data_IF_842161440393
#
_entry.id   IF_842161440393
#
_cell.length_a   1.000
_cell.length_b   1.000
_cell.length_c   1.000
_cell.angle_alpha   90.00
_cell.angle_beta   90.00
_cell.angle_gamma   90.00
#
_symmetry.space_group_name_H-M   'P 1'
#
loop_
_entity.id
_entity.type
_entity.pdbx_description
1 polymer ?
#
# COMPACT_ATOMS: atom_id res chain seq x y z
N UNK A 1 5.49 -24.64 23.39
CA UNK A 1 4.83 -23.74 23.40
C UNK A 1 5.63 -22.44 23.71
N UNK A 2 6.15 -21.71 22.63
CA UNK A 2 7.02 -20.72 22.79
C UNK A 2 5.99 -19.51 23.63
N UNK A 3 6.54 -18.96 24.46
CA UNK A 3 5.85 -17.71 25.38
C UNK A 3 6.35 -16.31 24.58
N UNK A 4 6.13 -16.02 23.81
CA UNK A 4 6.44 -14.96 22.95
C UNK A 4 5.98 -13.83 24.15
N UNK A 5 6.69 -13.22 24.97
CA UNK A 5 6.12 -11.96 25.77
C UNK A 5 6.16 -11.00 24.76
N UNK A 6 5.13 -10.25 24.77
CA UNK A 6 4.55 -9.22 23.65
C UNK A 6 5.56 -7.63 24.42
N UNK A 7 6.57 -7.52 23.69
CA UNK A 7 7.02 -6.15 23.90
C UNK A 7 6.47 -5.66 22.33
N UNK A 8 6.10 -5.24 21.74
CA UNK A 8 5.27 -4.85 20.09
C UNK A 8 4.89 -3.78 20.09
N UNK A 9 5.51 -2.61 20.52
CA UNK A 9 5.05 -1.23 19.16
C UNK A 9 4.47 -1.88 17.96
N UNK A 10 4.73 -2.97 17.29
CA UNK A 10 4.58 -3.22 15.94
C UNK A 10 3.28 -3.33 15.45
N UNK A 11 2.69 -4.00 16.61
CA UNK A 11 1.13 -4.55 16.54
C UNK A 11 -0.17 -3.29 16.50
N UNK A 12 0.44 -2.27 17.34
CA UNK A 12 -0.32 -1.25 17.34
C UNK A 12 -1.13 -0.87 15.83
N UNK A 13 0.11 -1.24 14.76
CA UNK A 13 0.14 -0.69 13.47
C UNK A 13 -1.31 -1.27 12.73
N UNK A 14 -1.38 -2.37 13.06
CA UNK A 14 -2.39 -3.33 12.37
C UNK A 14 -4.01 -2.87 12.49
N UNK A 15 -3.96 -2.04 13.94
CA UNK A 15 -5.29 -1.51 14.36
C UNK A 15 -6.05 -0.72 13.02
N UNK A 16 -4.95 0.04 12.45
CA UNK A 16 -5.64 1.24 11.40
C UNK A 16 -5.10 0.80 9.96
N UNK A 17 -3.84 0.17 10.13
CA UNK A 17 -3.44 -0.54 8.58
C UNK A 17 -3.68 -1.77 8.25
N UNK A 18 -4.24 -2.18 7.25
CA UNK A 18 -4.89 -3.35 6.99
C UNK A 18 -4.71 -3.79 5.40
N UNK A 19 -4.96 -4.80 5.53
CA UNK A 19 -4.99 -5.37 4.30
C UNK A 19 -6.91 -5.24 3.23
N UNK A 20 -6.65 -4.97 2.25
CA UNK A 20 -7.76 -5.05 1.30
C UNK A 20 -7.82 -6.17 0.69
N UNK A 21 -8.75 -7.31 0.56
CA UNK A 21 -8.69 -8.07 0.04
C UNK A 21 -10.53 -8.04 -0.73
N UNK A 22 -10.41 -9.21 -1.53
CA UNK A 22 -11.62 -9.46 -2.09
C UNK A 22 -12.03 -11.27 -1.37
N UNK A 23 -13.12 -11.39 -1.05
CA UNK A 23 -13.38 -12.43 -0.45
C UNK A 23 -14.80 -13.38 -1.16
N UNK A 24 -14.27 -13.88 -1.27
CA UNK A 24 -15.50 -15.21 -2.23
C UNK A 24 -16.11 -15.95 -1.54
N UNK A 25 -17.84 -16.49 -1.50
CA UNK A 25 -18.08 -17.69 -0.86
C UNK A 25 -17.47 -19.06 -1.13
N UNK A 26 -17.58 -19.82 0.12
CA UNK A 26 -17.20 -21.05 0.37
C UNK A 26 -18.44 -21.96 0.17
N UNK A 27 -18.09 -22.80 -0.91
CA UNK A 27 -19.24 -23.88 -1.14
C UNK A 27 -19.65 -25.06 0.10
N UNK A 28 -18.12 -25.44 0.42
CA UNK A 28 -17.98 -25.89 1.44
C UNK A 28 -18.47 -25.91 2.56
N UNK A 29 -17.78 -24.98 3.27
CA UNK A 29 -18.54 -24.48 5.06
C UNK A 29 -18.90 -23.35 5.08
N UNK A 30 -19.67 -22.35 4.22
CA UNK A 30 -20.67 -21.27 4.38
C UNK A 30 -19.55 -20.38 4.82
N UNK A 31 -18.47 -20.35 4.80
CA UNK A 31 -17.58 -19.31 5.05
C UNK A 31 -17.28 -18.51 3.81
N UNK A 32 -16.52 -17.07 4.20
CA UNK A 32 -15.50 -16.58 2.91
C UNK A 32 -14.20 -17.29 3.24
N UNK A 33 -13.73 -16.85 1.70
CA UNK A 33 -12.12 -17.47 1.53
C UNK A 33 -11.58 -16.27 1.09
N UNK A 34 -10.36 -16.12 0.55
CA UNK A 34 -9.69 -14.88 0.29
C UNK A 34 -9.39 -15.52 -1.05
N UNK A 35 -10.38 -14.67 -2.00
CA UNK A 35 -10.07 -14.97 -3.42
C UNK A 35 -8.78 -14.05 -4.09
N UNK A 36 -8.73 -13.03 -4.05
CA UNK A 36 -7.50 -12.17 -3.94
C UNK A 36 -7.33 -10.90 -3.14
N UNK A 37 -5.62 -10.98 -3.14
CA UNK A 37 -5.20 -9.68 -2.19
C UNK A 37 -5.10 -8.71 -3.25
N UNK A 38 -5.67 -7.59 -3.00
CA UNK A 38 -5.68 -6.37 -3.64
C UNK A 38 -4.34 -5.33 -3.36
N UNK A 39 -4.30 -5.38 -2.24
CA UNK A 39 -2.90 -4.47 -1.49
C UNK A 39 -3.14 -3.78 -0.07
N UNK A 40 -2.76 -2.80 0.24
CA UNK A 40 -3.28 -2.12 1.89
C UNK A 40 -3.71 -0.72 1.94
N UNK A 41 -4.88 -0.45 2.73
CA UNK A 41 -5.19 0.88 3.07
C UNK A 41 -4.77 0.92 4.57
N UNK A 42 -4.92 2.30 4.88
CA UNK A 42 -5.03 2.87 6.23
C UNK A 42 -6.19 3.72 6.57
N UNK A 43 -6.44 3.68 7.76
CA UNK A 43 -8.01 4.70 8.58
C UNK A 43 -7.63 6.00 8.42
N UNK A 44 -8.18 7.05 7.86
CA UNK A 44 -8.28 8.53 8.84
C UNK A 44 -9.45 8.58 9.42
N UNK A 45 -9.64 9.70 10.05
CA UNK A 45 -10.53 10.47 10.60
C UNK A 45 -11.53 9.24 11.31
N UNK A 46 -12.66 9.69 12.07
CA UNK A 46 -12.90 8.88 13.39
C UNK A 46 -14.43 8.15 12.49
N UNK A 47 -14.55 8.59 10.97
CA UNK A 47 -15.99 7.84 10.39
C UNK A 47 -15.64 6.73 10.03
N UNK A 48 -14.72 5.83 9.67
CA UNK A 48 -14.17 4.80 8.49
C UNK A 48 -13.81 5.15 7.81
N UNK A 49 -13.28 6.19 7.11
CA UNK A 49 -13.01 6.50 6.26
C UNK A 49 -11.61 6.23 5.92
N UNK A 50 -11.11 5.53 5.03
CA UNK A 50 -9.55 5.15 4.81
C UNK A 50 -8.83 5.93 3.49
N UNK A 51 -7.99 5.90 3.60
CA UNK A 51 -6.81 6.12 1.96
C UNK A 51 -6.05 4.86 1.45
N UNK A 52 -5.76 4.92 0.91
CA UNK A 52 -4.98 3.66 -0.35
C UNK A 52 -4.65 4.24 -1.37
N UNK A 53 -4.17 3.46 -2.67
CA UNK A 53 -3.82 4.03 -3.83
C UNK A 53 -4.60 3.42 -4.93
N UNK A 54 -4.96 4.04 -5.81
CA UNK A 54 -6.53 4.07 -6.60
C UNK A 54 -6.19 2.74 -7.13
N UNK A 55 -5.31 2.43 -7.86
CA UNK A 55 -4.72 0.71 -8.61
C UNK A 55 -4.77 -0.24 -7.58
N UNK A 56 -5.37 -0.16 -6.25
CA UNK A 56 -5.20 -0.88 -5.08
C UNK A 56 -6.94 -1.19 -5.56
N UNK A 57 -7.51 -0.40 -5.41
CA UNK A 57 -9.30 -0.01 -5.29
C UNK A 57 -9.39 0.67 -5.82
N UNK A 58 -10.22 1.05 -6.83
CA UNK A 58 -11.41 1.84 -7.83
C UNK A 58 -12.73 1.50 -7.69
N UNK A 59 -13.58 2.41 -8.28
CA UNK A 59 -14.72 2.17 -8.38
C UNK A 59 -14.56 0.91 -9.61
N UNK A 60 -13.79 0.80 -10.55
CA UNK A 60 -14.07 -0.25 -11.36
C UNK A 60 -13.47 -1.44 -11.10
N UNK A 61 -12.46 -1.66 -9.92
CA UNK A 61 -12.30 -3.18 -9.11
C UNK A 61 -13.63 -3.54 -8.53
N UNK A 62 -14.17 -2.55 -7.95
CA UNK A 62 -15.29 -2.83 -7.31
C UNK A 62 -16.39 -3.23 -7.64
N UNK A 63 -16.57 -2.72 -9.28
CA UNK A 63 -17.61 -2.77 -10.60
C UNK A 63 -17.42 -3.93 -11.29
N UNK A 64 -16.40 -4.52 -11.15
CA UNK A 64 -15.85 -5.68 -12.15
C UNK A 64 -15.82 -7.33 -11.35
N UNK A 65 -15.66 -6.73 -9.51
CA UNK A 65 -16.03 -7.94 -8.76
C UNK A 65 -17.07 -8.79 -9.34
N UNK A 66 -17.14 -10.44 -9.26
CA UNK A 66 -17.98 -11.31 -9.41
C UNK A 66 -19.39 -11.06 -8.32
N UNK A 67 -20.08 -10.97 -8.45
CA UNK A 67 -21.64 -10.55 -7.77
C UNK A 67 -21.78 -11.17 -6.49
N UNK A 68 -20.82 -12.72 -6.49
CA UNK A 68 -21.04 -13.33 -4.98
C UNK A 68 -19.68 -12.63 -4.35
N UNK A 69 -19.28 -12.00 -4.77
CA UNK A 69 -17.83 -11.91 -4.29
C UNK A 69 -17.95 -10.53 -3.08
N UNK A 70 -17.37 -10.13 -2.32
CA UNK A 70 -17.37 -9.04 -1.45
C UNK A 70 -16.10 -8.70 -1.61
N UNK A 71 -15.40 -7.12 -1.59
CA UNK A 71 -14.10 -6.28 -1.30
C UNK A 71 -14.53 -5.95 0.18
N UNK A 72 -13.16 -6.51 1.26
CA UNK A 72 -12.97 -5.70 2.38
C UNK A 72 -11.72 -5.48 2.60
N UNK A 73 -11.97 -4.62 3.77
CA UNK A 73 -10.80 -4.11 4.63
C UNK A 73 -10.59 -5.41 5.80
N UNK A 74 -9.71 -6.49 5.81
CA UNK A 74 -9.27 -7.12 6.80
C UNK A 74 -8.42 -6.86 8.14
N UNK A 75 -9.24 -6.01 8.72
CA UNK A 75 -8.89 -5.76 10.31
C UNK A 75 -8.74 -6.48 11.66
N UNK A 76 -7.62 -6.52 12.21
CA UNK A 76 -7.50 -7.05 13.39
C UNK A 76 -8.34 -6.98 14.67
N UNK A 77 -8.86 -7.23 15.36
CA UNK A 77 -9.51 -7.19 16.64
C UNK A 77 -8.26 -8.39 17.80
N UNK A 78 -8.29 -7.50 18.55
CA UNK A 78 -8.18 -8.20 19.95
C UNK A 78 -9.19 -8.97 20.65
N UNK A 79 -9.41 -9.90 21.10
CA UNK A 79 -10.54 -10.83 21.30
C UNK A 79 -10.10 -11.80 22.41
N UNK A 80 -10.06 -12.01 23.84
CA UNK A 80 -9.28 -12.46 25.01
C UNK A 80 -8.08 -13.18 24.84
N UNK A 81 -7.04 -12.04 24.28
CA UNK A 81 -5.65 -11.76 23.96
C UNK A 81 -5.29 -12.66 22.77
N UNK A 82 -6.50 -13.11 22.18
CA UNK A 82 -5.80 -13.43 20.89
C UNK A 82 -6.65 -12.40 19.23
N UNK A 83 -5.71 -12.42 18.28
CA UNK A 83 -5.46 -11.85 17.29
C UNK A 83 -6.38 -12.64 16.48
N UNK A 84 -7.78 -11.57 15.72
CA UNK A 84 -8.99 -12.41 14.94
C UNK A 84 -8.85 -11.60 13.82
N UNK A 85 -8.55 -11.85 12.78
CA UNK A 85 -9.29 -10.97 11.39
C UNK A 85 -10.61 -11.27 11.34
N UNK A 86 -10.83 -9.48 11.29
CA UNK A 86 -12.29 -9.29 10.82
C UNK A 86 -12.56 -8.84 9.61
N UNK A 87 -13.49 -9.22 8.70
CA UNK A 87 -13.76 -8.60 7.08
C UNK A 87 -14.61 -7.51 7.97
N UNK A 88 -14.04 -6.16 7.36
CA UNK A 88 -15.19 -5.03 7.37
C UNK A 88 -15.59 -4.88 6.00
N UNK A 89 -16.39 -4.61 5.45
CA UNK A 89 -17.01 -4.10 4.17
C UNK A 89 -16.72 -2.99 3.55
N UNK A 90 -16.13 -2.73 2.04
CA UNK A 90 -15.81 -1.34 1.57
C UNK A 90 -17.46 -1.13 1.22
N UNK A 91 -17.83 0.25 1.58
CA UNK A 91 -19.08 0.61 0.98
C UNK A 91 -18.79 1.52 -0.35
N UNK A 92 -18.18 2.10 -0.48
CA UNK A 92 -18.11 3.26 -1.48
C UNK A 92 -16.01 3.72 -1.61
N UNK A 93 -15.99 4.04 -2.72
CA UNK A 93 -14.33 4.42 -2.96
C UNK A 93 -14.65 6.01 -3.41
N UNK A 94 -13.80 6.54 -3.83
CA UNK A 94 -13.67 7.81 -4.63
C UNK A 94 -12.32 7.95 -4.91
N UNK A 95 -11.70 7.98 -5.98
CA UNK A 95 -10.31 8.18 -6.92
C UNK A 95 -10.02 9.75 -6.82
N UNK A 96 -8.96 10.50 -6.62
CA UNK A 96 -8.40 11.44 -7.01
C UNK A 96 -8.09 12.02 -8.33
N UNK A 97 -8.87 12.98 -8.81
CA UNK A 97 -8.54 12.68 -10.50
C UNK A 97 -6.73 13.24 -10.77
N UNK A 98 -5.96 12.52 -11.57
CA UNK A 98 -4.71 12.52 -11.88
C UNK A 98 -3.65 12.10 -11.07
N UNK A 99 -4.63 11.31 -9.85
CA UNK A 99 -3.73 10.86 -9.03
C UNK A 99 -3.85 9.49 -8.33
N UNK A 100 -3.00 8.51 -8.64
CA UNK A 100 -2.61 7.36 -7.83
C UNK A 100 -3.05 7.29 -6.35
N UNK A 101 -4.43 8.58 -6.30
CA UNK A 101 -5.16 8.16 -4.73
C UNK A 101 -6.46 8.17 -4.53
N UNK A 102 -7.02 7.03 -3.70
CA UNK A 102 -8.15 6.73 -3.05
C UNK A 102 -8.36 7.19 -1.90
N UNK A 103 -10.14 7.43 -1.44
CA UNK A 103 -10.34 7.28 -0.29
C UNK A 103 -11.98 6.56 -0.67
N UNK A 104 -11.94 5.59 0.45
CA UNK A 104 -12.56 4.65 0.67
C UNK A 104 -13.52 5.13 2.00
N UNK A 105 -14.75 4.86 2.16
CA UNK A 105 -16.12 4.40 3.27
C UNK A 105 -16.02 3.00 3.85
N UNK A 106 -15.30 2.64 5.01
CA UNK A 106 -15.89 1.18 5.54
C UNK A 106 -17.54 1.10 6.38
N UNK A 107 -17.97 0.08 6.51
CA UNK A 107 -19.19 -0.19 7.39
C UNK A 107 -18.68 0.00 8.71
N UNK A 108 -17.56 0.01 8.99
CA UNK A 108 -17.29 0.46 10.62
C UNK A 108 -16.54 1.06 10.64
N UNK A 109 -16.43 2.28 11.72
CA UNK A 109 -14.85 2.85 12.22
C UNK A 109 -13.81 2.25 12.81
N UNK A 110 -13.11 2.84 12.50
CA UNK A 110 -11.69 2.60 13.22
C UNK A 110 -11.07 3.63 13.82
N UNK A 111 -9.87 3.01 14.28
CA UNK A 111 -8.96 4.29 15.24
C UNK A 111 -8.61 4.95 13.49
N UNK A 112 -8.07 6.72 14.21
CA UNK A 112 -7.53 7.29 13.30
C UNK A 112 -5.62 7.15 13.98
N UNK A 113 -4.85 7.51 13.42
CA UNK A 113 -3.96 7.49 14.18
C UNK A 113 -2.27 8.23 13.62
N UNK A 114 -2.78 8.57 11.91
CA UNK A 114 -2.06 8.95 11.42
C UNK A 114 -2.01 10.37 11.77
N UNK A 115 -1.44 11.73 11.93
CA UNK A 115 -1.51 13.30 11.60
C UNK A 115 -1.27 13.97 10.14
N UNK A 116 -2.24 14.74 9.70
CA UNK A 116 -1.55 14.82 8.31
C UNK A 116 -0.50 16.05 9.00
N UNK A 117 0.84 16.04 7.85
CA UNK A 117 1.46 16.68 7.64
C UNK A 117 1.47 18.33 6.96
N UNK A 118 1.35 19.45 7.28
CA UNK A 118 1.18 20.70 6.63
C UNK A 118 2.39 20.98 5.73
N UNK A 119 3.36 20.15 6.15
CA UNK A 119 4.82 20.85 5.45
C UNK A 119 4.94 19.45 4.03
N UNK A 120 5.68 19.93 3.28
CA UNK A 120 6.34 19.04 2.53
C UNK A 120 7.03 18.29 2.89
N UNK A 121 7.72 17.41 3.00
CA UNK A 121 8.94 16.08 3.11
C UNK A 121 9.97 16.55 2.42
N UNK A 122 11.21 16.71 2.75
CA UNK A 122 12.71 17.29 2.22
C UNK A 122 12.95 15.59 1.57
N UNK A 123 14.41 15.62 0.90
CA UNK A 123 14.80 15.15 0.68
C UNK A 123 15.79 14.67 2.23
N UNK A 124 16.29 13.13 2.06
CA UNK A 124 17.04 12.66 3.27
C UNK A 124 16.33 12.36 4.78
N UNK A 125 15.18 12.84 4.30
CA UNK A 125 13.98 12.61 5.52
C UNK A 125 13.79 11.03 5.96
N UNK A 126 13.95 10.78 7.06
CA UNK A 126 13.26 9.07 7.45
C UNK A 126 11.94 8.93 7.14
N UNK A 127 11.69 7.96 6.65
CA UNK A 127 10.20 7.37 6.06
C UNK A 127 10.20 6.20 6.83
N UNK A 128 8.70 5.94 6.79
CA UNK A 128 8.49 4.24 7.33
C UNK A 128 7.64 3.93 6.43
N UNK A 129 6.96 2.84 6.59
CA UNK A 129 6.08 2.33 6.10
C UNK A 129 6.27 0.67 6.55
N UNK A 130 4.66 0.79 6.96
CA UNK A 130 4.04 -0.48 7.37
C UNK A 130 2.72 -1.14 6.40
N UNK A 131 2.36 -2.35 6.01
CA UNK A 131 1.69 -2.71 5.36
C UNK A 131 1.98 -4.29 5.21
N UNK A 132 1.02 -4.91 4.43
CA UNK A 132 0.79 -6.14 3.87
C UNK A 132 1.55 -6.57 2.67
N UNK A 133 2.78 -7.51 2.21
CA UNK A 133 3.15 -7.91 1.13
C UNK A 133 2.33 -8.96 0.60
N UNK A 134 1.91 -8.99 -0.65
CA UNK A 134 1.13 -10.34 -1.36
C UNK A 134 1.82 -11.74 -1.25
N UNK A 135 1.34 -11.99 0.18
CA UNK A 135 2.11 -12.90 0.41
C UNK A 135 1.19 -14.39 -0.26
N UNK A 136 1.35 -14.68 -1.42
CA UNK A 136 0.74 -16.13 -2.65
C UNK A 136 1.69 -17.05 -1.82
N UNK A 137 2.07 -17.22 -0.94
CA UNK A 137 2.69 -18.52 -0.54
C UNK A 137 1.22 -19.08 0.46
N UNK A 138 0.55 -19.82 -0.23
CA UNK A 138 -0.19 -20.48 0.46
C UNK A 138 0.42 -21.20 1.82
N UNK A 139 -0.04 -21.32 2.53
CA UNK A 139 0.57 -22.13 3.90
C UNK A 139 0.90 -23.22 3.59
N UNK A 140 1.66 -24.44 4.07
CA UNK A 140 1.42 -25.36 4.49
C UNK A 140 0.16 -26.44 4.15
N UNK A 141 -0.87 -25.44 5.12
CA UNK A 141 -2.33 -26.10 4.59
C UNK A 141 -3.20 -25.23 3.46
N UNK A 142 -3.07 -24.77 2.65
CA UNK A 142 -3.59 -23.58 1.54
C UNK A 142 -4.36 -23.20 2.31
N UNK A 143 -4.69 -22.45 3.00
CA UNK A 143 -4.62 -21.10 3.59
C UNK A 143 -4.09 -19.67 3.88
N UNK A 144 -4.06 -18.89 3.40
CA UNK A 144 -3.62 -17.49 2.98
C UNK A 144 -2.75 -16.87 4.89
N UNK A 145 -1.68 -16.45 4.58
CA UNK A 145 -1.37 -15.98 5.46
C UNK A 145 -1.00 -14.17 5.44
N UNK A 146 -1.68 -13.49 6.29
CA UNK A 146 -1.55 -11.87 6.28
C UNK A 146 -0.64 -11.68 7.33
N UNK A 147 0.99 -11.87 6.44
CA UNK A 147 1.68 -10.93 7.02
C UNK A 147 1.83 -9.39 7.17
N UNK A 148 2.30 -8.59 8.23
CA UNK A 148 2.70 -7.28 8.04
C UNK A 148 4.19 -7.42 7.88
N UNK A 149 4.65 -6.48 6.92
CA UNK A 149 6.28 -5.97 7.41
C UNK A 149 6.46 -4.63 7.64
N UNK A 150 7.47 -4.26 8.36
CA UNK A 150 8.34 -2.61 8.47
C UNK A 150 9.00 -2.71 7.72
N UNK A 151 8.74 -1.23 7.10
CA UNK A 151 9.80 -0.60 6.33
C UNK A 151 10.78 0.50 6.54
N UNK A 152 11.83 0.88 6.69
CA UNK A 152 12.36 2.21 7.37
C UNK A 152 13.21 2.31 6.37
N UNK A 153 13.54 3.96 5.54
CA UNK A 153 14.66 4.27 5.38
C UNK A 153 14.71 5.41 4.72
N UNK A 154 14.46 6.27 3.83
CA UNK A 154 14.60 7.88 3.39
C UNK A 154 14.23 8.33 2.28
N UNK A 155 13.49 9.38 1.69
CA UNK A 155 13.29 10.46 0.70
C UNK A 155 14.54 10.03 0.26
N UNK A 156 15.29 9.62 -1.08
CA UNK A 156 15.90 10.36 -2.05
C UNK A 156 15.84 11.25 -3.17
N UNK A 157 14.93 11.74 -3.47
CA UNK A 157 14.65 12.53 -4.12
C UNK A 157 12.79 12.70 -4.69
N UNK A 158 12.34 14.32 -5.09
CA UNK A 158 11.16 13.98 -5.92
C UNK A 158 11.61 13.79 -7.18
N UNK A 159 9.95 12.89 -7.53
CA UNK A 159 9.81 12.69 -8.83
C UNK A 159 9.14 13.31 -9.93
N UNK A 160 9.12 14.16 -10.57
CA UNK A 160 8.16 14.87 -11.64
C UNK A 160 8.01 14.37 -12.53
N UNK A 161 7.14 14.59 -13.14
CA UNK A 161 6.51 13.89 -14.68
C UNK A 161 7.29 13.10 -15.47
N UNK A 162 8.57 14.07 -15.89
CA UNK A 162 9.26 13.61 -16.55
C UNK A 162 10.46 12.12 -15.90
N UNK A 163 10.14 12.27 -14.38
CA UNK A 163 10.94 10.89 -13.90
C UNK A 163 10.41 9.47 -13.64
N UNK A 164 9.26 9.44 -14.39
CA UNK A 164 8.13 8.58 -13.66
C UNK A 164 7.13 8.30 -15.45
N UNK A 165 7.21 6.61 -15.82
CA UNK A 165 6.44 6.21 -17.01
C UNK A 165 4.71 6.69 -16.55
N UNK A 166 4.64 6.53 -15.43
CA UNK A 166 3.28 6.31 -15.39
C UNK A 166 2.86 7.36 -14.84
N UNK A 167 2.06 8.57 -15.42
CA UNK A 167 1.71 9.89 -15.22
C UNK A 167 0.83 10.25 -13.78
N UNK A 168 0.34 9.22 -13.41
CA UNK A 168 -0.60 9.65 -12.09
C UNK A 168 0.60 9.08 -10.66
N UNK A 169 1.42 8.52 -11.11
CA UNK A 169 2.93 8.75 -10.16
C UNK A 169 3.97 9.92 -10.01
N UNK A 170 2.96 11.31 -11.21
CA UNK A 170 3.96 12.66 -11.02
C UNK A 170 3.93 13.06 -9.71
N UNK A 171 4.90 13.96 -9.49
CA UNK A 171 4.85 14.39 -8.40
C UNK A 171 4.89 13.61 -6.78
N UNK A 172 5.64 12.62 -6.90
CA UNK A 172 6.00 11.55 -5.79
C UNK A 172 7.32 11.81 -4.82
N UNK A 173 7.68 10.97 -3.87
CA UNK A 173 8.73 10.68 -3.35
C UNK A 173 9.52 9.77 -3.73
N UNK A 174 10.67 9.36 -4.25
CA UNK A 174 11.57 8.45 -4.29
C UNK A 174 12.18 7.82 -2.90
N UNK A 175 12.28 6.50 -2.83
CA UNK A 175 12.19 6.30 -1.37
C UNK A 175 14.00 5.09 -1.64
N UNK A 176 14.57 5.15 -0.94
CA UNK A 176 16.00 4.56 -1.10
C UNK A 176 15.86 2.68 -0.80
N UNK A 177 14.49 2.48 -0.82
CA UNK A 177 14.33 0.64 -0.70
C UNK A 177 13.04 0.58 -1.67
N UNK A 178 13.14 -0.84 -2.30
CA UNK A 178 11.73 -0.82 -2.81
C UNK A 178 10.48 -1.12 -2.43
N UNK A 179 9.54 -1.12 -2.52
CA UNK A 179 7.86 -1.37 -2.20
C UNK A 179 8.01 -3.04 -2.72
N UNK A 180 7.60 -3.69 -1.91
CA UNK A 180 7.25 -5.27 -2.32
C UNK A 180 5.98 -5.17 -2.83
N UNK A 181 5.34 -5.88 -4.06
CA UNK A 181 3.99 -6.04 -4.26
C UNK A 181 2.82 -6.21 -3.10
N UNK A 182 2.03 -5.74 -3.00
CA UNK A 182 0.86 -5.95 -1.88
C UNK A 182 0.60 -4.76 -1.01
N UNK A 183 2.34 -3.84 -0.80
CA UNK A 183 2.39 -2.96 -0.09
C UNK A 183 2.21 -1.48 -0.62
N UNK A 184 1.48 -1.81 -1.95
CA UNK A 184 1.03 -1.00 -2.38
C UNK A 184 -0.76 -0.26 -1.62
N UNK A 185 -0.80 1.40 -1.16
CA UNK A 185 -1.43 1.62 -0.62
C UNK A 185 -1.17 1.94 0.77
N UNK A 186 -0.16 1.56 1.40
CA UNK A 186 0.39 1.95 2.82
C UNK A 186 0.73 3.13 3.10
N UNK A 187 0.48 3.45 4.41
CA UNK A 187 0.70 5.01 4.94
C UNK A 187 2.56 4.83 4.62
N UNK A 188 2.86 6.13 4.57
CA UNK A 188 4.25 6.43 4.73
C UNK A 188 4.23 7.40 5.42
N UNK A 189 5.06 7.80 6.73
CA UNK A 189 5.05 8.38 7.40
C UNK A 189 6.63 8.38 8.20
N UNK A 190 6.78 9.46 9.21
CA UNK A 190 7.15 9.91 10.32
C UNK A 190 7.04 8.88 11.55
N UNK A 191 8.36 8.67 11.96
CA UNK A 191 8.11 7.83 14.00
C UNK A 191 8.42 9.18 14.21
N UNK A 192 7.47 9.64 15.38
CA UNK A 192 7.52 11.03 16.40
C UNK A 192 6.08 10.53 16.76
N UNK A 193 6.47 11.93 18.02
CA UNK A 193 4.93 11.81 18.91
C UNK A 193 3.74 11.82 18.04
N UNK A 194 3.76 12.63 17.25
CA UNK A 194 2.04 12.89 16.21
C UNK A 194 2.29 11.85 14.36
N UNK A 195 2.80 10.96 14.49
CA UNK A 195 2.80 9.54 13.48
C UNK A 195 2.47 10.41 11.99
N UNK A 196 3.80 11.36 11.28
CA UNK A 196 3.00 12.52 10.35
C UNK A 196 3.06 11.70 9.63
N UNK A 197 1.87 11.42 8.48
CA UNK A 197 1.82 10.95 6.97
C UNK A 197 2.01 11.58 6.20
N UNK A 198 3.25 11.21 5.42
CA UNK A 198 4.08 12.30 4.43
C UNK A 198 3.55 11.44 3.16
N UNK A 199 3.44 10.38 3.22
CA UNK A 199 2.80 9.98 1.48
C UNK A 199 1.52 9.00 1.48
N UNK A 200 2.19 7.80 0.47
CA UNK A 200 1.20 6.82 0.24
C UNK A 200 2.22 5.71 -0.41
N UNK A 201 2.42 4.71 -0.21
CA UNK A 201 3.12 3.88 -0.88
C UNK A 201 2.52 3.37 -2.36
N UNK A 202 3.36 3.50 -3.41
CA UNK A 202 2.45 3.33 -4.89
C UNK A 202 3.39 1.72 -4.90
N UNK A 203 4.36 1.56 -5.08
CA UNK A 203 5.13 0.77 -5.56
C UNK A 203 6.28 1.06 -5.75
N UNK A 204 7.37 -0.01 -7.00
CA UNK A 204 8.76 0.32 -7.39
C UNK A 204 8.92 0.76 -8.58
N UNK A 205 9.87 1.31 -9.07
CA UNK A 205 10.86 1.80 -10.14
C UNK A 205 12.20 1.17 -10.43
N UNK A 206 12.25 0.40 -11.30
CA UNK A 206 13.38 -0.31 -11.71
C UNK A 206 14.83 0.43 -12.20
N UNK A 207 15.94 0.48 -12.10
CA UNK A 207 16.98 1.31 -12.78
C UNK A 207 17.78 0.45 -13.12
N UNK A 208 18.09 -0.01 -14.03
CA UNK A 208 18.81 -0.96 -15.22
C UNK A 208 20.56 -0.43 -15.52
N UNK A 209 21.61 -0.59 -14.99
CA UNK A 209 22.74 -0.10 -14.83
C UNK A 209 23.44 -1.58 -15.81
N UNK A 210 24.13 -1.12 -17.06
CA UNK A 210 24.95 -1.92 -17.88
C UNK A 210 26.78 -2.21 -17.38
N UNK A 211 26.65 -2.70 -16.81
CA UNK A 211 28.04 -3.33 -15.85
C UNK A 211 28.77 -3.39 -16.85
N UNK A 212 28.58 -4.53 -18.13
CA UNK A 212 29.56 -5.09 -19.13
C UNK A 212 28.34 -5.50 -20.01
N UNK A 213 29.21 -5.36 -21.35
CA UNK A 213 28.29 -5.54 -22.84
C UNK A 213 29.16 -5.88 -23.99
N UNK A 214 29.58 -6.89 -24.26
CA UNK A 214 30.36 -7.88 -25.25
C UNK A 214 29.31 -8.03 -26.04
N UNK A 215 30.61 -7.59 -27.81
CA UNK A 215 29.79 -8.50 -28.65
C UNK A 215 30.79 -8.77 -29.62
N UNK A 216 30.55 -10.28 -29.58
CA UNK A 216 31.34 -10.79 -30.93
C UNK A 216 30.51 -11.05 -31.60
N UNK A 217 31.60 -10.81 -33.02
CA UNK A 217 30.95 -11.28 -34.23
C UNK A 217 32.11 -11.99 -34.97
N UNK A 218 31.35 -13.44 -35.09
CA UNK A 218 32.20 -14.64 -36.05
C UNK A 218 31.70 -14.55 -37.34
N UNK A 219 32.60 -14.40 -38.41
CA UNK A 219 31.91 -14.37 -39.91
C UNK A 219 30.98 -15.83 -40.36
N UNK A 220 31.48 -16.64 -39.43
CA UNK A 220 30.89 -18.20 -40.19
C UNK A 220 29.53 -18.50 -38.80
N UNK A 221 29.59 -17.73 -37.71
CA UNK A 221 28.66 -18.33 -36.57
C UNK A 221 28.20 -17.26 -36.07
N UNK A 222 28.01 -16.16 -36.57
CA UNK A 222 26.69 -15.07 -36.25
C UNK A 222 27.60 -14.27 -35.80
N UNK A 223 26.62 -13.19 -34.82
CA UNK A 223 26.67 -12.26 -33.93
C UNK A 223 26.12 -13.00 -32.38
N UNK A 224 27.34 -12.59 -31.48
CA UNK A 224 27.35 -13.16 -29.53
C UNK A 224 27.10 -12.18 -29.09
N UNK A 225 26.11 -11.62 -28.12
CA UNK A 225 26.41 -10.75 -27.46
C UNK A 225 25.82 -11.34 -25.78
N UNK A 226 26.57 -10.87 -25.31
CA UNK A 226 26.10 -10.95 -23.73
C UNK A 226 26.64 -9.78 -23.05
N UNK A 227 25.68 -9.17 -22.14
CA UNK A 227 25.67 -8.20 -20.94
C UNK A 227 24.95 -8.95 -19.46
N UNK A 228 25.83 -7.92 -19.00
CA UNK A 228 25.86 -7.80 -17.46
C UNK A 228 24.88 -6.44 -16.83
N UNK A 229 23.82 -6.91 -16.25
CA UNK A 229 22.47 -5.86 -16.05
C UNK A 229 22.73 -5.94 -14.33
N UNK A 230 22.92 -4.42 -13.82
CA UNK A 230 22.95 -4.14 -12.41
C UNK A 230 21.37 -3.27 -12.32
N UNK A 231 20.22 -3.93 -11.39
CA UNK A 231 19.09 -3.55 -11.26
C UNK A 231 18.76 -3.00 -9.93
N UNK A 232 18.84 -2.02 -9.78
CA UNK A 232 18.26 -1.26 -8.75
C UNK A 232 16.61 -0.88 -8.61
N UNK A 233 16.32 -1.35 -7.06
CA UNK A 233 14.79 -0.68 -7.02
C UNK A 233 14.53 0.11 -6.05
N UNK A 234 13.78 1.10 -6.29
CA UNK A 234 13.48 2.39 -5.66
C UNK A 234 11.46 2.27 -5.36
N UNK A 235 11.41 2.44 -3.95
CA UNK A 235 10.28 2.95 -3.65
C UNK A 235 9.63 4.15 -4.57
N UNK A 236 8.15 4.11 -4.60
CA UNK A 236 7.26 5.64 -5.25
C UNK A 236 6.01 5.30 -4.26
N UNK A 237 6.15 6.76 -3.52
CA UNK A 237 5.23 7.10 -2.47
C UNK A 237 4.48 8.79 -2.78
N UNK A 238 3.30 8.29 -3.15
CA UNK A 238 2.61 9.90 -3.85
C UNK A 238 3.02 10.76 -2.38
N UNK A 239 2.40 11.55 -2.59
CA UNK A 239 2.96 13.04 -1.80
C UNK A 239 1.35 13.47 -1.28
N UNK A 240 1.34 13.53 -0.07
CA UNK A 240 0.18 13.59 0.70
C UNK A 240 -0.18 15.29 0.90
N UNK A 241 0.98 15.54 0.86
CA UNK A 241 1.10 17.14 0.79
C UNK A 241 0.14 17.98 -0.45
N UNK A 242 -0.10 17.54 -1.27
CA UNK A 242 -0.38 18.00 -2.97
C UNK A 242 -2.15 17.25 -2.83
N UNK A 243 -2.16 16.46 -1.99
CA UNK A 243 -3.78 16.51 -1.60
C UNK A 243 -5.05 16.72 -1.17
N UNK A 244 -4.12 17.43 0.50
CA UNK A 244 -4.71 18.02 1.53
C UNK A 244 -5.81 18.79 1.15
N UNK A 245 -6.03 19.70 0.09
CA UNK A 245 -7.05 20.61 -0.85
C UNK A 245 -7.94 19.54 -1.38
N UNK A 246 -8.06 18.48 -1.34
CA UNK A 246 -8.73 17.48 -2.37
C UNK A 246 -9.97 17.30 -1.38
N UNK A 247 -10.97 17.59 -2.19
CA UNK A 247 -12.61 17.57 -1.44
C UNK A 247 -13.52 16.75 -1.83
N UNK A 248 -13.29 15.38 -1.33
CA UNK A 248 -14.17 14.26 -2.22
C UNK A 248 -15.74 14.48 -1.97
N UNK A 249 -16.64 13.70 -2.67
CA UNK A 249 -17.80 13.64 -2.39
C UNK A 249 -17.94 13.23 -1.23
N UNK A 250 -17.69 11.33 -1.16
CA UNK A 250 -18.01 10.68 0.01
C UNK A 250 -18.07 11.34 1.47
N UNK A 251 -16.93 12.62 1.69
CA UNK A 251 -16.51 13.00 2.73
C UNK A 251 -17.83 14.30 2.88
N UNK A 252 -19.07 14.52 1.92
CA UNK A 252 -19.27 15.73 2.09
C UNK A 252 -18.51 16.76 1.96
N UNK A 253 -17.59 16.92 0.96
CA UNK A 253 -16.94 18.16 0.37
C UNK A 253 -16.03 18.34 1.79
N UNK A 254 -15.68 17.81 2.49
CA UNK A 254 -14.27 18.46 3.37
C UNK A 254 -13.31 18.39 2.51
N UNK A 255 -11.71 18.58 3.01
CA UNK A 255 -10.81 19.08 2.56
C UNK A 255 -9.97 17.61 3.61
N UNK A 256 -9.28 17.09 2.54
CA UNK A 256 -8.58 15.72 2.91
C UNK A 256 -7.85 16.07 4.22
N UNK A 257 -7.37 17.48 3.99
CA UNK A 257 -6.42 18.11 5.56
C UNK A 257 -7.53 18.04 6.84
N UNK A 258 -8.66 17.70 6.98
CA UNK A 258 -9.69 18.14 7.91
C UNK A 258 -10.08 16.88 8.50
N UNK A 259 -9.52 15.95 7.86
CA UNK A 259 -9.76 14.51 8.21
C UNK A 259 -9.14 13.79 8.74
N UNK A 260 -7.85 14.09 9.05
CA UNK A 260 -6.89 13.74 9.74
C UNK A 260 -6.73 14.29 11.48
#
# INVERSE_FOLDING_TARGET
MVNIKNNNSFYHFSEFVFPICELKPSLESGTFQIAHFLGTGFSIGDNGFFLSAAHVIDSAVIECAPKENIIVAMTQRLNDGKREWLPVKILKVESCKGRDLVIGKLEASLPKFFSAQNSDAYGWEDVHIFGYPDSRKKGVDGNFELNSIFLKGYITRRLEAQHVSIPTWANSYELNFAIPLGVSGSPVFRLGADHSLIGIALGSVDFTTSLYEYTEVDKDKGTYRESTKQVQQFGVAIRIYDALDWKPEITGRKCLGEMF
#
